data_IF_416565977609
#
_entry.id   IF_416565977609
#
_cell.length_a   1.000
_cell.length_b   1.000
_cell.length_c   1.000
_cell.angle_alpha   90.00
_cell.angle_beta   90.00
_cell.angle_gamma   90.00
#
_symmetry.space_group_name_H-M   'P 1'
#
loop_
_entity.id
_entity.type
_entity.pdbx_description
1 polymer ?
#
# COMPACT_ATOMS: atom_id res chain seq x y z
N UNK A 1 57.12 45.51 -59.48
CA UNK A 1 56.53 44.73 -58.17
C UNK A 1 55.34 44.12 -58.50
N UNK A 2 54.87 43.19 -58.88
CA UNK A 2 53.70 42.87 -59.52
C UNK A 2 53.47 41.87 -58.31
N UNK A 3 52.24 42.10 -57.65
CA UNK A 3 51.32 41.10 -57.01
C UNK A 3 49.91 41.45 -57.30
N UNK A 4 49.56 40.20 -58.20
CA UNK A 4 47.85 39.80 -58.34
C UNK A 4 47.56 39.37 -57.08
N UNK A 5 46.30 39.82 -56.61
CA UNK A 5 45.52 39.39 -55.99
C UNK A 5 43.97 38.21 -56.66
N UNK A 6 43.58 37.37 -56.40
CA UNK A 6 42.69 36.81 -57.31
C UNK A 6 41.22 36.85 -56.66
N UNK A 7 40.27 37.37 -56.98
CA UNK A 7 38.71 37.24 -56.98
C UNK A 7 38.29 36.14 -56.24
N UNK A 8 37.96 35.44 -55.79
CA UNK A 8 37.01 34.58 -55.11
C UNK A 8 35.70 34.35 -54.76
N UNK A 9 34.97 33.99 -55.91
CA UNK A 9 33.70 34.11 -56.04
C UNK A 9 32.74 33.07 -55.27
N UNK A 10 32.02 33.49 -53.94
CA UNK A 10 31.35 32.81 -53.29
C UNK A 10 30.04 32.04 -54.03
N UNK A 11 29.72 30.63 -54.36
CA UNK A 11 29.09 30.31 -54.93
C UNK A 11 27.79 29.94 -53.21
N UNK A 12 26.69 30.52 -53.65
CA UNK A 12 25.69 30.59 -52.73
C UNK A 12 24.53 29.02 -52.83
N UNK A 13 25.09 27.78 -52.19
CA UNK A 13 24.10 26.98 -52.53
C UNK A 13 22.61 27.04 -51.61
N UNK A 14 21.75 27.33 -52.69
CA UNK A 14 20.36 27.31 -52.52
C UNK A 14 19.50 26.34 -51.91
N UNK A 15 20.02 25.74 -50.50
CA UNK A 15 18.96 24.51 -49.35
C UNK A 15 17.69 24.47 -49.93
N UNK A 16 16.63 23.85 -50.77
CA UNK A 16 15.38 23.30 -50.83
C UNK A 16 15.30 22.76 -49.57
N UNK A 17 14.12 23.18 -48.42
CA UNK A 17 13.86 22.78 -47.19
C UNK A 17 12.42 21.67 -47.94
N UNK A 18 12.97 20.57 -47.46
CA UNK A 18 11.58 19.85 -47.78
C UNK A 18 10.55 19.66 -46.10
N UNK A 19 9.53 20.56 -46.20
CA UNK A 19 9.03 20.04 -44.85
C UNK A 19 8.28 18.81 -45.22
N UNK A 20 8.36 17.78 -44.79
CA UNK A 20 7.88 16.90 -43.79
C UNK A 20 6.78 16.91 -43.29
N UNK A 21 5.18 16.43 -43.89
CA UNK A 21 3.73 17.04 -43.06
C UNK A 21 4.43 15.85 -41.78
N UNK A 22 3.93 16.69 -40.36
CA UNK A 22 3.70 15.99 -39.36
C UNK A 22 2.24 15.23 -39.18
N UNK A 23 2.45 13.89 -39.40
CA UNK A 23 1.47 13.25 -39.20
C UNK A 23 1.19 13.69 -37.68
N UNK A 24 0.22 14.46 -36.72
CA UNK A 24 -0.64 14.34 -35.67
C UNK A 24 -0.76 12.81 -35.38
N UNK A 25 0.03 11.98 -34.78
CA UNK A 25 -0.89 10.85 -34.00
C UNK A 25 -1.50 11.54 -33.06
N UNK A 26 -2.80 10.81 -32.83
CA UNK A 26 -3.53 11.13 -31.92
C UNK A 26 -3.03 10.74 -30.76
N UNK A 27 -2.99 11.41 -29.47
CA UNK A 27 -2.43 11.20 -28.11
C UNK A 27 -3.36 10.01 -27.83
N UNK A 28 -2.66 8.51 -27.40
CA UNK A 28 -3.54 7.86 -27.08
C UNK A 28 -4.14 8.15 -25.64
N UNK A 29 -5.08 7.44 -25.34
CA UNK A 29 -5.66 7.98 -24.26
C UNK A 29 -5.27 6.33 -22.99
N UNK A 30 -4.25 6.97 -22.42
CA UNK A 30 -3.34 5.96 -21.61
C UNK A 30 -4.12 5.79 -20.78
N UNK A 31 -5.60 5.47 -20.50
CA UNK A 31 -6.42 4.64 -19.62
C UNK A 31 -5.30 3.90 -18.63
N UNK A 32 -4.74 4.81 -17.28
CA UNK A 32 -3.87 4.39 -16.43
C UNK A 32 -4.08 3.10 -16.00
N UNK A 33 -3.58 2.28 -16.54
CA UNK A 33 -3.88 0.58 -16.32
C UNK A 33 -2.78 0.89 -15.15
N UNK A 34 -3.33 1.03 -14.06
CA UNK A 34 -2.67 0.92 -12.60
C UNK A 34 -2.49 -0.32 -12.48
N UNK A 35 -0.80 -0.63 -12.28
CA UNK A 35 -0.14 -1.78 -12.14
C UNK A 35 -0.67 -2.64 -11.00
N UNK A 36 -1.34 -3.72 -11.60
CA UNK A 36 -2.04 -4.76 -10.94
C UNK A 36 -1.51 -4.80 -9.37
N UNK A 37 -1.51 -4.69 -8.30
CA UNK A 37 -0.84 -5.10 -7.15
C UNK A 37 -1.10 -6.40 -6.90
N UNK A 38 0.26 -6.78 -6.49
CA UNK A 38 0.71 -8.25 -6.35
C UNK A 38 -0.68 -9.29 -5.20
N UNK A 39 -1.63 -10.41 -5.28
CA UNK A 39 -1.81 -10.61 -4.67
C UNK A 39 -1.66 -10.64 -3.06
N UNK A 40 -0.28 -10.77 -2.97
CA UNK A 40 0.05 -10.99 -1.42
C UNK A 40 0.92 -9.54 -0.82
N UNK A 41 0.72 -8.44 -1.31
CA UNK A 41 0.55 -7.11 -1.40
C UNK A 41 -0.55 -6.51 -1.35
N UNK A 42 -1.92 -6.74 -0.71
CA UNK A 42 -2.90 -6.38 -0.62
C UNK A 42 -3.68 -6.82 0.83
N UNK A 43 -4.34 -5.46 0.96
CA UNK A 43 -5.45 -5.59 2.06
C UNK A 43 -6.87 -5.19 0.96
N UNK A 44 -7.58 -5.86 2.32
CA UNK A 44 -9.26 -5.94 1.95
C UNK A 44 -9.92 -6.20 2.54
N UNK A 45 -11.51 -5.22 2.84
CA UNK A 45 -12.23 -4.94 3.98
C UNK A 45 -13.65 -5.06 3.36
N UNK A 46 -14.41 -6.38 3.08
CA UNK A 46 -15.68 -6.48 2.71
C UNK A 46 -16.46 -6.59 3.90
N UNK A 47 -16.39 -7.31 4.66
CA UNK A 47 -16.78 -7.55 6.48
C UNK A 47 -16.41 -8.28 7.55
N UNK A 48 -16.43 -8.56 8.16
CA UNK A 48 -15.70 -9.09 9.63
C UNK A 48 -15.37 -10.67 9.02
N UNK A 49 -16.15 -11.29 8.18
CA UNK A 49 -15.64 -12.69 7.69
C UNK A 49 -15.16 -12.73 6.40
N UNK A 50 -14.64 -11.48 5.35
CA UNK A 50 -14.28 -11.26 4.57
C UNK A 50 -13.36 -9.83 3.98
N UNK A 51 -12.27 -10.42 4.49
CA UNK A 51 -11.03 -9.64 4.99
C UNK A 51 -9.53 -10.33 4.38
N UNK A 52 -8.69 -9.38 3.90
CA UNK A 52 -7.32 -9.19 4.17
C UNK A 52 -6.38 -8.62 4.66
N UNK A 53 -5.42 -8.84 5.65
CA UNK A 53 -4.12 -7.93 6.25
C UNK A 53 -3.09 -8.14 5.90
N UNK A 54 -1.77 -7.51 6.48
CA UNK A 54 -0.43 -7.87 6.65
C UNK A 54 -0.31 -8.44 7.38
N UNK A 55 0.47 -9.42 7.01
CA UNK A 55 0.97 -10.50 8.31
C UNK A 55 2.84 -10.35 7.66
N UNK A 56 3.89 -11.35 8.68
CA UNK A 56 5.46 -11.20 8.68
C UNK A 56 4.88 -12.30 7.93
N UNK A 57 5.96 -12.67 6.85
CA UNK A 57 6.15 -13.37 5.71
C UNK A 57 6.66 -14.66 6.72
N UNK A 58 7.36 -14.67 7.63
CA UNK A 58 8.04 -16.28 7.79
C UNK A 58 7.27 -16.31 9.44
N UNK A 59 7.89 -17.15 9.73
CA UNK A 59 7.41 -17.75 11.14
C UNK A 59 7.69 -16.93 12.53
N UNK A 60 6.96 -16.99 13.24
CA UNK A 60 7.35 -16.19 15.09
C UNK A 60 8.27 -15.22 14.78
N UNK A 61 7.73 -13.90 13.60
CA UNK A 61 8.60 -12.90 13.30
C UNK A 61 7.68 -11.93 14.15
N UNK A 62 8.19 -10.53 14.39
CA UNK A 62 7.90 -9.74 15.23
C UNK A 62 7.59 -8.86 14.22
N UNK A 63 6.72 -7.90 14.24
CA UNK A 63 5.60 -6.92 12.99
C UNK A 63 7.07 -5.63 12.64
N UNK A 64 7.80 -5.16 13.48
CA UNK A 64 8.57 -4.55 13.19
C UNK A 64 10.24 -5.14 12.30
N UNK A 65 10.54 -6.28 13.20
CA UNK A 65 11.72 -7.45 11.99
C UNK A 65 10.74 -6.94 10.77
N UNK A 66 9.88 -7.69 10.67
CA UNK A 66 9.20 -8.01 9.15
C UNK A 66 9.82 -6.35 8.01
N UNK A 67 9.48 -5.24 8.68
CA UNK A 67 9.23 -4.54 8.01
C UNK A 67 10.30 -3.94 6.50
N UNK A 68 10.80 -4.57 5.93
CA UNK A 68 11.78 -4.93 4.65
C UNK A 68 11.50 -5.67 3.60
N UNK A 69 11.56 -5.10 2.12
CA UNK A 69 11.49 -6.09 0.99
C UNK A 69 10.94 -7.00 1.20
N UNK A 70 9.96 -8.01 0.95
CA UNK A 70 9.77 -9.45 0.93
C UNK A 70 10.16 -9.53 2.12
N UNK A 71 9.97 -8.86 3.37
CA UNK A 71 9.38 -9.58 4.38
C UNK A 71 7.84 -9.87 5.27
N UNK A 72 7.13 -9.30 4.44
CA UNK A 72 5.54 -9.15 4.63
C UNK A 72 4.82 -9.90 3.57
N UNK A 73 4.04 -10.60 3.75
CA UNK A 73 2.89 -11.01 2.94
C UNK A 73 1.44 -10.86 3.25
N UNK A 74 0.59 -10.71 2.12
CA UNK A 74 -0.87 -10.97 2.85
C UNK A 74 -1.20 -12.12 3.02
N UNK A 75 -2.40 -12.50 4.14
CA UNK A 75 -3.35 -13.30 4.89
C UNK A 75 -5.10 -12.51 4.61
N UNK A 76 -5.66 -13.89 4.05
CA UNK A 76 -7.07 -13.48 3.63
C UNK A 76 -7.98 -14.50 4.39
N UNK A 77 -9.01 -14.07 4.61
CA UNK A 77 -9.93 -15.21 5.92
C UNK A 77 -10.67 -15.80 3.97
N UNK A 78 -10.87 -15.04 3.18
CA UNK A 78 -10.77 -15.57 1.86
C UNK A 78 -10.16 -15.79 0.53
N UNK A 79 -8.69 -16.52 0.49
CA UNK A 79 -8.05 -16.10 -0.13
C UNK A 79 -8.14 -16.25 -1.69
N UNK A 80 -8.50 -15.62 -2.47
CA UNK A 80 -7.88 -15.69 -4.27
C UNK A 80 -6.75 -15.68 -5.18
N UNK A 81 -6.06 -16.09 -4.04
CA UNK A 81 -4.25 -16.38 -5.02
C UNK A 81 -3.90 -17.30 -3.98
N UNK A 82 -2.87 -18.26 -4.72
CA UNK A 82 -2.17 -18.94 -3.94
C UNK A 82 -0.84 -18.28 -3.14
N UNK A 83 -0.50 -17.37 -3.94
CA UNK A 83 0.59 -16.17 -3.20
C UNK A 83 -0.38 -15.51 -1.41
N UNK A 84 -1.81 -15.94 -1.05
CA UNK A 84 -1.89 -15.64 -0.08
C UNK A 84 -1.51 -16.39 0.96
N UNK A 85 -1.89 -16.37 2.41
CA UNK A 85 -2.16 -16.68 3.09
C UNK A 85 -3.29 -17.22 3.44
N UNK A 86 -4.06 -18.14 4.33
CA UNK A 86 -5.34 -18.53 5.07
C UNK A 86 -5.46 -18.12 6.34
N UNK A 87 -5.92 -17.07 6.96
CA UNK A 87 -6.66 -16.86 8.32
C UNK A 87 -7.71 -17.97 8.84
N UNK A 88 -7.45 -18.86 10.18
CA UNK A 88 -8.41 -19.50 10.55
C UNK A 88 -9.59 -18.73 10.61
N UNK A 89 -10.84 -18.85 10.82
CA UNK A 89 -11.79 -18.82 10.85
C UNK A 89 -11.95 -18.15 12.33
N UNK A 90 -11.27 -18.78 13.19
CA UNK A 90 -11.45 -17.88 14.67
C UNK A 90 -10.88 -17.23 14.99
N UNK A 91 -9.70 -17.06 13.90
CA UNK A 91 -8.53 -15.31 14.00
C UNK A 91 -9.26 -14.10 14.79
N UNK A 92 -9.89 -13.41 14.45
CA UNK A 92 -10.85 -12.92 14.89
C UNK A 92 -11.41 -13.53 16.29
N UNK A 93 -11.46 -13.09 17.73
CA UNK A 93 -12.02 -13.57 18.71
C UNK A 93 -13.12 -12.30 18.80
N UNK A 94 -12.77 -11.19 18.33
CA UNK A 94 -14.00 -10.27 18.74
C UNK A 94 -13.64 -9.32 17.54
N UNK A 95 -14.35 -9.01 16.67
CA UNK A 95 -14.32 -7.74 15.71
C UNK A 95 -15.33 -7.24 15.45
N UNK A 96 -15.62 -6.05 15.49
CA UNK A 96 -16.06 -4.36 14.75
C UNK A 96 -15.92 -3.95 13.55
N UNK A 97 -16.41 -4.20 12.24
CA UNK A 97 -16.35 -3.69 11.39
C UNK A 97 -17.29 -1.99 11.52
N UNK A 98 -16.62 -1.04 10.96
CA UNK A 98 -17.16 0.44 10.66
C UNK A 98 -16.93 0.94 9.35
N UNK A 99 -17.75 1.53 9.05
CA UNK A 99 -17.82 1.93 7.75
C UNK A 99 -18.21 3.52 8.24
N UNK A 100 -17.78 5.06 7.71
CA UNK A 100 -18.32 5.69 7.72
C UNK A 100 -17.25 6.89 6.98
N UNK A 101 -17.62 8.14 7.33
CA UNK A 101 -17.22 9.54 6.64
C UNK A 101 -15.53 10.24 7.52
N UNK A 102 -14.60 10.11 7.32
CA UNK A 102 -13.26 10.66 7.92
C UNK A 102 -13.78 12.44 7.97
N UNK A 103 -12.81 13.34 8.29
CA UNK A 103 -12.68 14.48 8.61
C UNK A 103 -12.81 15.34 7.24
N UNK A 104 -12.56 14.51 6.41
CA UNK A 104 -12.58 15.53 5.22
C UNK A 104 -13.85 15.27 4.24
N UNK A 105 -14.80 14.47 4.89
CA UNK A 105 -16.36 13.65 4.17
C UNK A 105 -16.16 12.47 3.55
N UNK A 106 -14.93 11.94 3.31
CA UNK A 106 -14.65 11.03 2.75
C UNK A 106 -14.68 9.48 2.85
N UNK A 107 -14.97 8.77 2.49
CA UNK A 107 -15.26 7.20 2.93
C UNK A 107 -13.64 6.45 3.50
N UNK A 108 -14.16 5.90 4.47
CA UNK A 108 -13.25 5.20 5.29
C UNK A 108 -14.20 3.57 5.40
N UNK A 109 -13.59 2.60 5.90
CA UNK A 109 -13.57 1.35 6.35
C UNK A 109 -12.61 1.27 6.97
N UNK A 110 -12.95 -0.22 8.39
CA UNK A 110 -12.02 0.10 9.89
C UNK A 110 -12.44 -1.38 10.13
N UNK A 111 -11.27 -2.50 10.51
CA UNK A 111 -12.20 -3.17 11.69
C UNK A 111 -11.18 -3.31 12.69
N UNK A 112 -11.86 -3.38 13.89
CA UNK A 112 -10.72 -3.41 15.29
C UNK A 112 -11.61 -4.38 16.22
N UNK A 113 -10.66 -4.96 16.56
CA UNK A 113 -11.12 -6.10 18.29
C UNK A 113 -9.58 -6.68 18.38
N UNK A 114 -10.03 -7.73 18.71
CA UNK A 114 -9.41 -8.97 19.33
C UNK A 114 -8.99 -9.92 18.55
N UNK A 115 -7.71 -10.37 18.65
CA UNK A 115 -6.99 -11.52 17.57
C UNK A 115 -6.85 -12.84 18.42
N UNK A 116 -7.02 -14.14 18.21
CA UNK A 116 -6.37 -15.24 18.54
C UNK A 116 -5.37 -15.29 18.02
N UNK A 117 -3.70 -15.45 18.26
CA UNK A 117 -2.17 -15.10 18.01
C UNK A 117 -1.89 -16.39 17.50
N UNK A 118 -2.45 -17.40 18.41
CA UNK A 118 -1.99 -18.81 18.56
C UNK A 118 -2.43 -19.31 17.10
N UNK A 119 -3.48 -18.58 16.12
CA UNK A 119 -4.02 -19.73 15.11
C UNK A 119 -3.43 -18.88 13.35
N UNK A 120 -2.31 -17.82 14.12
CA UNK A 120 -1.58 -17.48 12.51
C UNK A 120 -0.08 -17.97 12.95
N UNK A 121 0.73 -18.50 12.46
CA UNK A 121 2.02 -18.88 12.76
C UNK A 121 3.36 -18.28 12.68
N UNK A 122 2.98 -17.00 11.88
CA UNK A 122 3.27 -15.62 11.44
C UNK A 122 3.76 -15.20 12.81
N UNK A 123 2.66 -14.90 13.23
CA UNK A 123 2.77 -13.99 14.69
C UNK A 123 3.60 -14.42 15.61
N UNK A 124 4.84 -13.73 16.26
CA UNK A 124 5.29 -14.13 17.59
C UNK A 124 4.36 -13.49 19.05
N UNK A 125 3.70 -14.52 20.12
CA UNK A 125 2.76 -14.16 20.50
C UNK A 125 3.28 -13.44 21.70
N UNK A 126 4.77 -12.51 21.65
CA UNK A 126 5.57 -12.19 22.84
C UNK A 126 6.10 -10.93 22.28
N UNK A 127 5.42 -10.20 20.66
CA UNK A 127 5.70 -8.92 20.24
C UNK A 127 4.54 -8.01 20.66
N UNK A 128 5.00 -6.63 20.89
CA UNK A 128 4.23 -5.48 21.31
C UNK A 128 3.66 -4.96 20.03
N UNK A 129 4.49 -5.32 18.84
CA UNK A 129 3.53 -5.32 17.79
C UNK A 129 4.08 -3.80 16.86
N UNK A 130 3.91 -3.47 15.28
CA UNK A 130 3.87 -2.62 14.86
C UNK A 130 2.70 -2.46 13.82
N UNK A 131 3.44 -1.40 12.87
CA UNK A 131 2.06 -1.41 12.15
C UNK A 131 2.96 -1.42 10.27
N UNK A 132 1.99 -1.85 9.45
CA UNK A 132 1.85 -2.07 8.28
C UNK A 132 1.15 -0.38 7.34
N UNK A 133 1.29 -0.17 6.37
CA UNK A 133 0.37 1.03 5.61
C UNK A 133 1.01 1.20 4.68
N UNK A 134 0.29 1.99 3.22
CA UNK A 134 0.67 2.17 2.01
C UNK A 134 1.26 3.63 1.98
N UNK A 135 2.14 3.91 2.65
CA UNK A 135 2.65 5.79 2.83
C UNK A 135 3.44 6.02 3.65
N UNK A 136 3.88 4.85 4.62
CA UNK A 136 4.92 5.76 4.83
C UNK A 136 6.09 4.85 4.78
N UNK A 137 7.27 4.39 5.57
CA UNK A 137 8.38 4.50 4.90
C UNK A 137 9.29 4.62 4.20
N UNK A 138 10.63 4.30 3.61
CA UNK A 138 11.79 5.23 2.67
C UNK A 138 10.50 6.02 1.50
N UNK A 139 10.86 6.91 1.43
CA UNK A 139 10.15 7.80 0.30
C UNK A 139 8.31 7.50 0.56
N UNK A 140 8.09 7.45 1.63
CA UNK A 140 6.75 6.97 1.48
C UNK A 140 5.64 6.42 0.67
N UNK A 141 6.49 5.40 0.11
CA UNK A 141 5.80 3.89 -0.13
C UNK A 141 4.81 2.68 -0.08
N UNK A 142 4.98 3.02 2.14
CA UNK A 142 4.88 2.05 2.17
C UNK A 142 5.50 1.07 2.99
N UNK A 143 4.78 0.38 3.82
CA UNK A 143 5.84 -1.20 4.38
C UNK A 143 4.38 -1.69 4.43
N UNK A 144 4.59 -3.08 3.67
CA UNK A 144 5.42 -3.06 2.36
C UNK A 144 5.09 -2.07 1.45
N UNK A 145 6.49 -1.97 0.26
CA UNK A 145 5.99 -1.03 -0.62
C UNK A 145 5.05 -1.71 -1.75
N UNK A 146 4.77 -0.39 -2.04
CA UNK A 146 3.54 -0.51 -3.10
C UNK A 146 2.15 -1.32 -3.28
N UNK A 147 1.95 -1.58 -1.56
CA UNK A 147 0.86 -1.89 -1.05
C UNK A 147 -0.20 -1.24 -0.91
N UNK A 148 -1.63 -2.04 -1.60
CA UNK A 148 -2.95 -1.27 -1.77
C UNK A 148 -4.06 -1.79 -0.67
N UNK A 149 -4.62 -0.91 -0.44
CA UNK A 149 -6.23 -1.37 0.19
C UNK A 149 -7.48 -1.42 -1.45
N UNK A 150 -7.82 -2.74 -0.82
CA UNK A 150 -8.39 -2.77 -2.47
C UNK A 150 -9.89 -1.52 -2.05
N UNK A 151 -9.58 -0.97 -3.28
CA UNK A 151 -11.05 0.20 -3.41
C UNK A 151 -10.86 1.11 -2.70
N UNK A 152 -9.66 1.71 -2.01
CA UNK A 152 -9.20 2.63 -1.19
C UNK A 152 -7.63 3.56 -1.34
N UNK A 153 -7.73 4.63 -1.38
CA UNK A 153 -6.12 5.47 -1.62
C UNK A 153 -5.11 5.18 -0.59
N UNK A 154 -5.86 4.86 0.33
CA UNK A 154 -4.58 4.80 1.28
C UNK A 154 -4.89 3.56 2.46
N UNK A 155 -4.69 3.06 3.42
CA UNK A 155 -4.23 1.93 4.82
C UNK A 155 -3.60 2.22 5.64
N UNK A 156 -3.86 2.11 6.73
CA UNK A 156 -3.12 1.73 7.86
C UNK A 156 -3.34 0.61 8.96
N UNK A 157 -2.38 -0.01 9.31
CA UNK A 157 -2.94 -1.88 9.98
C UNK A 157 -2.07 -1.44 11.11
N UNK A 158 -2.30 -2.23 12.29
CA UNK A 158 -1.23 -2.33 13.65
C UNK A 158 -2.24 -3.64 13.97
N UNK A 159 -0.88 -4.67 14.17
CA UNK A 159 -0.84 -5.76 15.22
C UNK A 159 -0.18 -5.76 16.13
N UNK A 160 -0.88 -6.01 17.32
CA UNK A 160 -0.42 -5.89 18.77
C UNK A 160 -0.50 -7.60 19.38
N UNK A 161 0.69 -8.48 18.88
CA UNK A 161 0.60 -10.06 19.37
C UNK A 161 0.04 -9.79 20.90
N UNK A 162 1.23 -9.56 22.13
CA UNK A 162 1.44 -9.59 23.07
C UNK A 162 -0.12 -8.93 23.89
N UNK A 163 -1.08 -7.82 23.54
CA UNK A 163 -2.21 -7.68 24.05
C UNK A 163 -3.26 -8.29 23.17
N UNK A 164 -3.23 -9.08 22.53
CA UNK A 164 -3.85 -9.80 21.66
C UNK A 164 -5.17 -9.00 20.72
N UNK A 165 -4.78 -7.79 20.44
CA UNK A 165 -5.14 -6.82 19.54
C UNK A 165 -4.88 -6.52 18.17
N UNK A 166 -5.60 -6.23 17.08
CA UNK A 166 -5.15 -5.67 15.80
C UNK A 166 -6.52 -4.82 15.24
N UNK A 167 -5.95 -3.88 14.48
CA UNK A 167 -6.63 -3.16 13.66
C UNK A 167 -6.42 -2.66 12.40
N UNK A 168 -7.41 -2.79 11.66
CA UNK A 168 -6.43 -1.80 10.14
C UNK A 168 -7.99 -0.72 9.58
N UNK A 169 -7.61 -0.23 8.89
CA UNK A 169 -8.55 1.21 8.24
C UNK A 169 -7.68 1.44 6.83
N UNK A 170 -8.80 1.07 6.00
CA UNK A 170 -8.65 1.76 4.63
C UNK A 170 -9.50 3.05 4.16
N UNK A 171 -9.15 3.83 3.46
CA UNK A 171 -9.04 5.14 3.63
C UNK A 171 -9.55 5.71 2.47
N UNK A 172 -10.33 6.92 1.79
CA UNK A 172 -10.19 7.39 0.27
C UNK A 172 -9.39 8.66 0.98
N UNK A 173 -8.92 9.16 2.04
CA UNK A 173 -8.22 10.11 2.37
C UNK A 173 -7.09 9.84 3.41
N UNK A 174 -5.77 9.70 2.75
CA UNK A 174 -4.74 8.95 3.47
C UNK A 174 -4.96 10.20 4.62
N UNK A 175 -5.58 11.25 4.98
CA UNK A 175 -5.22 12.25 6.49
C UNK A 175 -6.01 11.47 7.70
N UNK A 176 -7.25 9.83 7.02
CA UNK A 176 -7.81 9.76 7.79
C UNK A 176 -7.06 8.35 8.73
N UNK A 177 -6.04 7.78 7.74
CA UNK A 177 -5.12 6.90 7.96
C UNK A 177 -3.58 7.32 8.64
N UNK A 178 -3.31 7.54 9.70
CA UNK A 178 -2.15 8.24 10.35
C UNK A 178 -0.96 6.86 10.12
N UNK A 179 0.21 7.50 9.62
CA UNK A 179 1.10 6.46 9.53
C UNK A 179 2.02 7.16 10.85
N UNK A 180 2.03 7.89 11.57
CA UNK A 180 2.90 8.63 12.13
C UNK A 180 2.94 8.72 13.68
N UNK A 181 2.05 7.39 14.28
CA UNK A 181 1.56 7.08 15.53
C UNK A 181 1.83 5.40 15.60
N UNK A 182 2.34 4.96 15.46
CA UNK A 182 2.67 3.39 15.09
C UNK A 182 3.65 2.95 16.59
N UNK A 183 3.99 3.83 17.63
CA UNK A 183 3.92 2.81 18.74
C UNK A 183 3.05 2.96 19.97
N UNK A 184 1.58 4.39 19.66
CA UNK A 184 0.79 4.34 20.35
C UNK A 184 -0.19 3.43 20.03
N UNK A 185 -0.23 2.30 19.26
CA UNK A 185 -1.44 1.00 19.17
C UNK A 185 -2.27 1.38 18.94
N UNK A 186 -3.23 0.26 18.49
CA UNK A 186 -4.68 0.39 18.09
C UNK A 186 -5.74 1.98 18.57
N UNK A 187 -5.70 1.67 19.94
CA UNK A 187 -6.95 2.41 20.64
C UNK A 187 -6.86 3.97 19.50
N UNK A 188 -5.63 4.54 20.01
CA UNK A 188 -4.71 5.88 19.16
C UNK A 188 -4.55 5.66 17.96
N UNK A 189 -4.43 4.96 16.89
CA UNK A 189 -4.21 4.97 15.60
C UNK A 189 -5.54 5.06 14.85
N UNK A 190 -6.36 3.94 15.35
CA UNK A 190 -7.78 3.62 14.73
C UNK A 190 -8.79 3.30 15.89
N UNK A 191 -9.38 4.83 16.49
CA UNK A 191 -10.17 4.53 17.32
C UNK A 191 -11.26 3.38 16.99
N UNK A 192 -12.07 2.93 18.10
CA UNK A 192 -13.01 1.63 17.97
C UNK A 192 -12.97 0.84 19.01
N UNK A 193 -13.22 -0.74 18.71
CA UNK A 193 -13.92 -1.52 19.67
C UNK A 193 -12.91 -2.56 20.30
N UNK A 194 -12.36 -2.15 21.24
CA UNK A 194 -11.46 -3.10 21.72
C UNK A 194 -11.14 -3.67 23.56
N UNK A 195 -12.56 -4.19 23.91
CA UNK A 195 -13.08 -4.24 24.95
C UNK A 195 -12.89 -6.05 25.27
N UNK A 196 -12.25 -6.28 26.12
CA UNK A 196 -11.90 -7.40 26.46
C UNK A 196 -10.60 -8.03 24.91
N UNK A 197 -9.87 -8.03 24.96
CA UNK A 197 -8.60 -8.25 24.45
C UNK A 197 -7.63 -8.68 25.46
N UNK A 198 -7.20 -9.82 25.90
CA UNK A 198 -6.68 -10.85 27.09
C UNK A 198 -5.94 -11.98 26.86
#
# INVERSE_FOLDING_TARGET
MLFTTPFVALLAIVGSAIATPLVEVPEANVNHLEARVAANNMVKITSTTDYCMIVPKNKKTNIGDSEHPGGMTTYCSKPTSSLQGKFASNFWKKVTLKKAKGKNGKDYVQLTGCINVTTNDRLNPSDGGGQYDSNGGAGGKGNPQGSKCEGYASYVELIEPDVKRACIRCCQDKADCPTNKDTQGCPVVIPGTYTGCN
#
